data_IF_238749945007
#
_entry.id   IF_238749945007
#
_cell.length_a   1.000
_cell.length_b   1.000
_cell.length_c   1.000
_cell.angle_alpha   90.00
_cell.angle_beta   90.00
_cell.angle_gamma   90.00
#
_symmetry.space_group_name_H-M   'P 1'
#
loop_
_entity.id
_entity.type
_entity.pdbx_description
1 polymer ?
#
# COMPACT_ATOMS: atom_id res chain seq x y z
N UNK A 1 -10.70 24.00 90.94
CA UNK A 1 -10.35 25.44 89.96
C UNK A 1 -10.09 24.50 88.80
N UNK A 2 -10.46 24.62 87.45
CA UNK A 2 -10.12 24.22 86.03
C UNK A 2 -9.08 24.61 85.69
N UNK A 3 -8.41 24.22 84.90
CA UNK A 3 -8.51 23.97 83.41
C UNK A 3 -8.72 22.34 82.49
N UNK A 4 -8.86 21.53 81.75
CA UNK A 4 -9.59 21.95 80.38
C UNK A 4 -8.83 21.99 78.96
N UNK A 5 -8.72 20.85 78.90
CA UNK A 5 -7.68 21.43 77.46
C UNK A 5 -8.65 20.58 76.49
N UNK A 6 -9.03 21.40 75.39
CA UNK A 6 -9.52 21.33 73.75
C UNK A 6 -8.81 20.65 73.38
N UNK A 7 -9.06 19.39 72.40
CA UNK A 7 -8.44 18.39 71.45
C UNK A 7 -9.85 18.04 70.41
N UNK A 8 -10.39 19.35 69.09
CA UNK A 8 -11.18 19.21 68.22
C UNK A 8 -10.84 18.25 67.30
N UNK A 9 -11.43 17.05 67.10
CA UNK A 9 -10.77 16.26 66.35
C UNK A 9 -12.13 17.00 65.34
N UNK A 10 -11.18 17.55 63.61
CA UNK A 10 -11.47 17.45 62.44
C UNK A 10 -11.74 16.52 61.65
N UNK A 11 -12.82 15.30 61.67
CA UNK A 11 -12.90 14.15 60.54
C UNK A 11 -13.28 15.63 59.17
N UNK A 12 -11.93 14.75 58.39
CA UNK A 12 -12.08 15.63 56.50
C UNK A 12 -12.72 13.96 56.03
N UNK A 13 -13.74 14.93 55.57
CA UNK A 13 -14.34 13.45 54.72
C UNK A 13 -13.96 13.91 53.66
N UNK A 14 -13.16 12.14 52.98
CA UNK A 14 -12.66 12.44 51.30
C UNK A 14 -13.20 11.89 50.90
N UNK A 15 -14.20 12.34 49.66
CA UNK A 15 -15.02 12.31 48.90
C UNK A 15 -13.96 11.87 47.42
N UNK A 16 -14.30 10.30 47.45
CA UNK A 16 -13.56 10.20 46.28
C UNK A 16 -14.34 9.64 45.51
N UNK A 17 -13.43 10.33 44.17
CA UNK A 17 -14.29 10.71 42.69
C UNK A 17 -14.54 9.48 42.05
N UNK A 18 -16.17 9.69 41.96
CA UNK A 18 -16.68 7.92 40.75
C UNK A 18 -15.83 8.06 39.72
N UNK A 19 -15.00 7.18 39.78
CA UNK A 19 -14.80 6.94 38.57
C UNK A 19 -15.67 6.57 37.68
N UNK A 20 -16.67 7.20 36.52
CA UNK A 20 -17.22 6.61 35.43
C UNK A 20 -16.38 5.50 34.99
N UNK A 21 -16.70 4.31 35.09
CA UNK A 21 -16.83 3.37 34.71
C UNK A 21 -17.00 3.14 32.77
N UNK A 22 -16.01 3.96 32.05
CA UNK A 22 -16.89 3.82 30.68
C UNK A 22 -17.30 2.93 30.54
N UNK A 23 -18.85 2.50 30.23
CA UNK A 23 -19.43 0.95 29.32
C UNK A 23 -18.44 1.32 28.28
N UNK A 24 -18.15 0.02 28.15
CA UNK A 24 -17.80 -0.40 27.01
C UNK A 24 -19.22 -1.48 26.02
N UNK A 25 -19.76 0.12 25.34
CA UNK A 25 -20.81 -1.02 24.84
C UNK A 25 -20.24 -1.89 23.74
N UNK A 26 -20.66 -2.86 24.35
CA UNK A 26 -20.50 -4.47 23.58
C UNK A 26 -21.51 -4.52 22.55
N UNK A 27 -21.65 -3.43 21.49
CA UNK A 27 -22.43 -2.94 20.26
C UNK A 27 -21.64 -2.94 19.10
N UNK A 28 -21.56 -4.05 18.28
CA UNK A 28 -21.21 -4.04 16.67
C UNK A 28 -21.42 -2.63 15.80
N UNK A 29 -20.73 -2.11 15.40
CA UNK A 29 -20.60 -0.91 14.34
C UNK A 29 -21.10 -1.66 13.00
N UNK A 30 -21.84 -0.88 12.13
CA UNK A 30 -21.50 -1.26 11.01
C UNK A 30 -21.56 0.50 9.62
N UNK A 31 -20.80 -0.06 9.01
CA UNK A 31 -20.86 0.83 8.17
C UNK A 31 -20.42 0.43 6.88
N UNK A 32 -21.17 0.72 5.58
CA UNK A 32 -20.84 0.17 4.10
C UNK A 32 -20.80 -1.26 3.95
N UNK A 33 -21.49 -2.05 4.94
CA UNK A 33 -21.57 -3.45 4.79
C UNK A 33 -19.92 -3.81 5.56
N UNK A 34 -19.09 -3.12 6.17
CA UNK A 34 -18.46 -2.89 7.18
C UNK A 34 -18.73 -3.06 8.62
N UNK A 35 -17.85 -3.83 9.51
CA UNK A 35 -18.11 -4.14 10.98
C UNK A 35 -17.27 -3.66 11.91
N UNK A 36 -17.42 -3.57 13.18
CA UNK A 36 -16.78 -3.28 14.28
C UNK A 36 -16.71 -4.03 15.44
N UNK A 37 -16.63 -5.01 15.45
CA UNK A 37 -17.21 -6.61 16.51
C UNK A 37 -16.24 -6.24 17.66
N UNK A 38 -16.44 -6.04 18.91
CA UNK A 38 -15.43 -6.11 20.01
C UNK A 38 -14.48 -7.42 19.90
N UNK A 39 -13.36 -7.48 20.23
CA UNK A 39 -12.50 -8.31 20.00
C UNK A 39 -12.66 -9.46 19.07
N UNK A 40 -13.08 -8.65 17.70
CA UNK A 40 -12.96 -9.85 16.37
C UNK A 40 -11.22 -9.39 15.62
N UNK A 41 -10.98 -10.13 14.98
CA UNK A 41 -9.40 -9.70 14.26
C UNK A 41 -9.91 -8.81 13.72
N UNK A 42 -9.10 -7.99 13.09
CA UNK A 42 -8.96 -7.07 12.39
C UNK A 42 -8.45 -6.97 11.03
N UNK A 43 -8.63 -6.40 10.15
CA UNK A 43 -8.46 -6.46 8.50
C UNK A 43 -6.22 -5.99 8.93
N UNK A 44 -6.01 -4.66 9.76
CA UNK A 44 -4.87 -4.52 9.85
C UNK A 44 -4.04 -5.93 10.73
N UNK A 45 -4.81 -6.48 11.40
CA UNK A 45 -4.04 -7.77 12.29
C UNK A 45 -3.84 -9.05 11.24
N UNK A 46 -3.45 -8.84 10.17
CA UNK A 46 -2.75 -9.72 8.96
C UNK A 46 -1.15 -9.16 8.53
N UNK A 47 -0.32 -9.24 8.34
CA UNK A 47 0.61 -9.42 7.28
C UNK A 47 0.31 -9.75 5.65
N UNK A 48 0.57 -9.19 4.60
CA UNK A 48 1.08 -9.74 3.60
C UNK A 48 2.09 -9.62 2.88
N UNK A 49 2.55 -9.95 1.33
CA UNK A 49 3.71 -9.78 0.94
C UNK A 49 3.16 -9.20 -0.48
N UNK A 50 3.95 -7.74 -0.36
CA UNK A 50 3.38 -7.54 -1.96
C UNK A 50 4.84 -7.44 -2.88
N UNK A 51 4.25 -6.92 -4.39
CA UNK A 51 5.15 -6.66 -5.19
C UNK A 51 5.82 -5.50 -5.52
N UNK A 52 6.95 -5.20 -5.69
CA UNK A 52 7.40 -3.64 -6.02
C UNK A 52 6.87 -3.22 -7.25
N UNK A 53 6.84 -2.43 -7.91
CA UNK A 53 6.00 -2.32 -8.99
C UNK A 53 6.06 -3.31 -9.87
N UNK A 54 4.54 -4.19 -9.57
CA UNK A 54 3.72 -5.28 -9.81
C UNK A 54 3.57 -5.43 -11.43
N UNK A 55 3.21 -4.54 -12.05
CA UNK A 55 3.10 -4.24 -13.31
C UNK A 55 4.23 -4.91 -14.31
N UNK A 56 5.51 -4.19 -13.40
CA UNK A 56 6.72 -4.26 -14.36
C UNK A 56 7.25 -5.20 -15.36
N UNK A 57 8.09 -4.90 -16.70
CA UNK A 57 8.09 -6.07 -17.38
C UNK A 57 9.60 -5.41 -18.04
N UNK A 58 10.46 -6.30 -18.27
CA UNK A 58 12.01 -6.07 -18.67
C UNK A 58 11.95 -5.80 -20.06
N UNK A 59 12.40 -4.52 -20.56
CA UNK A 59 12.87 -4.52 -21.84
C UNK A 59 13.02 -5.53 -22.60
N UNK A 60 12.86 -5.46 -24.23
CA UNK A 60 13.53 -6.14 -25.09
C UNK A 60 14.94 -6.18 -25.29
N UNK A 61 15.50 -6.96 -24.95
CA UNK A 61 17.17 -6.86 -25.69
C UNK A 61 18.03 -5.35 -26.60
N UNK A 62 16.68 -5.83 -27.73
CA UNK A 62 17.09 -4.42 -28.71
C UNK A 62 17.35 -3.54 -27.88
N UNK A 63 16.08 -2.77 -26.93
CA UNK A 63 15.93 -1.75 -26.33
C UNK A 63 17.30 -1.54 -25.45
N UNK A 64 17.88 -2.62 -24.61
CA UNK A 64 18.72 -2.53 -23.55
C UNK A 64 19.87 -1.65 -23.89
N UNK A 65 20.42 -1.25 -25.01
CA UNK A 65 21.51 -0.14 -25.04
C UNK A 65 21.47 1.39 -25.15
N UNK A 66 19.78 1.53 -25.50
CA UNK A 66 19.20 2.62 -25.40
C UNK A 66 18.64 3.20 -24.18
N UNK A 67 17.70 2.24 -23.66
CA UNK A 67 17.88 2.44 -22.25
C UNK A 67 18.64 2.68 -21.20
N UNK A 68 20.11 1.64 -21.53
CA UNK A 68 21.36 1.75 -20.84
C UNK A 68 22.04 3.52 -21.27
N UNK A 69 21.53 4.04 -22.22
CA UNK A 69 21.81 5.64 -22.59
C UNK A 69 21.16 6.52 -22.02
N UNK A 70 20.19 6.25 -21.68
CA UNK A 70 19.14 6.82 -20.84
C UNK A 70 18.77 7.70 -19.29
N UNK A 71 19.14 5.92 -18.88
CA UNK A 71 18.50 5.47 -17.55
C UNK A 71 20.17 5.48 -16.40
N UNK A 72 20.38 5.77 -15.51
CA UNK A 72 21.52 5.33 -15.05
C UNK A 72 20.77 4.11 -14.01
N UNK A 73 22.35 3.39 -14.07
CA UNK A 73 21.88 1.89 -13.31
C UNK A 73 21.20 1.00 -13.82
N UNK A 74 21.17 0.90 -14.97
CA UNK A 74 19.92 0.09 -15.58
C UNK A 74 19.91 -1.26 -15.81
N UNK A 75 20.83 -2.42 -14.99
CA UNK A 75 20.29 -3.15 -14.35
C UNK A 75 19.39 -3.60 -13.64
N UNK A 76 19.24 -2.50 -12.56
CA UNK A 76 17.99 -2.34 -11.77
C UNK A 76 16.68 -2.69 -12.39
N UNK A 77 16.39 -2.14 -13.85
CA UNK A 77 15.33 -2.32 -14.88
C UNK A 77 15.41 -3.77 -15.69
N UNK A 78 16.23 -4.77 -15.14
CA UNK A 78 16.31 -5.73 -16.20
C UNK A 78 15.40 -7.19 -15.38
N UNK A 79 14.58 -6.88 -14.92
CA UNK A 79 13.56 -7.94 -14.17
C UNK A 79 12.18 -7.53 -15.01
N UNK A 80 11.28 -8.87 -14.44
CA UNK A 80 9.71 -9.07 -15.06
C UNK A 80 9.24 -9.78 -13.81
N UNK A 81 7.99 -9.04 -13.55
CA UNK A 81 6.78 -9.65 -12.96
C UNK A 81 5.86 -10.85 -14.17
N UNK A 82 4.87 -11.34 -13.45
CA UNK A 82 3.96 -12.02 -13.78
C UNK A 82 2.92 -11.35 -14.36
N UNK A 83 2.08 -11.56 -14.96
CA UNK A 83 0.70 -10.92 -14.95
C UNK A 83 0.17 -10.96 -13.49
N UNK A 84 -0.69 -9.74 -12.76
CA UNK A 84 -0.85 -9.75 -11.73
C UNK A 84 -1.87 -10.36 -11.12
N UNK A 85 -2.97 -11.14 -12.12
CA UNK A 85 -3.49 -12.57 -11.12
C UNK A 85 -2.75 -13.91 -11.30
N UNK A 86 -1.84 -14.10 -12.06
CA UNK A 86 -0.66 -14.99 -12.16
C UNK A 86 0.49 -14.93 -10.78
N UNK A 87 0.62 -13.34 -10.16
CA UNK A 87 0.95 -12.98 -8.72
C UNK A 87 0.35 -13.44 -7.79
N UNK A 88 -0.89 -13.13 -7.78
CA UNK A 88 -1.79 -13.51 -7.06
C UNK A 88 -1.84 -14.52 -6.33
N UNK A 89 -2.51 -15.88 -7.72
CA UNK A 89 -2.63 -17.29 -7.65
C UNK A 89 -1.47 -18.18 -7.45
N UNK A 90 -0.25 -17.53 -8.09
CA UNK A 90 1.01 -18.79 -8.26
C UNK A 90 1.97 -18.13 -7.59
N UNK A 91 2.11 -17.15 -6.53
CA UNK A 91 3.39 -16.63 -5.98
C UNK A 91 2.46 -15.87 -4.71
N UNK A 92 1.00 -15.71 -4.50
CA UNK A 92 0.72 -16.19 -2.78
C UNK A 92 0.62 -14.17 -2.60
N UNK A 93 0.84 -13.18 -3.28
CA UNK A 93 1.07 -11.85 -3.56
C UNK A 93 -1.15 -11.56 -3.48
N UNK A 94 -0.85 -10.52 -2.17
CA UNK A 94 -1.80 -9.82 -1.59
C UNK A 94 -1.79 -8.38 -1.50
N UNK A 95 -0.70 -7.89 -2.04
CA UNK A 95 -0.12 -6.42 -2.30
C UNK A 95 0.23 -5.74 -3.40
N UNK A 96 -0.19 -5.16 -4.63
CA UNK A 96 0.01 -4.87 -5.84
C UNK A 96 0.88 -3.22 -5.40
N UNK A 97 1.70 -2.77 -6.56
CA UNK A 97 2.26 -1.26 -6.52
C UNK A 97 1.90 -1.07 -7.98
N UNK A 98 1.21 -0.12 -8.31
CA UNK A 98 1.06 0.44 -9.54
C UNK A 98 1.94 1.92 -9.68
N UNK A 99 2.56 2.26 -10.89
CA UNK A 99 2.85 3.59 -10.74
C UNK A 99 2.53 4.13 -11.67
N UNK A 100 1.56 5.24 -11.35
CA UNK A 100 0.34 6.18 -12.63
C UNK A 100 0.91 7.58 -13.58
N UNK A 101 0.64 7.53 -13.88
CA UNK A 101 0.65 8.73 -14.97
C UNK A 101 -0.48 9.50 -15.49
N UNK A 102 -0.75 10.70 -15.51
CA UNK A 102 -1.99 11.27 -15.52
C UNK A 102 -1.81 11.87 -17.18
N UNK A 103 -2.54 10.74 -17.81
CA UNK A 103 -3.03 11.27 -19.29
C UNK A 103 -4.60 11.78 -19.80
N UNK A 104 -4.79 12.88 -19.21
CA UNK A 104 -6.28 13.43 -19.48
C UNK A 104 -6.73 13.40 -20.87
N UNK A 105 -6.04 14.21 -22.26
CA UNK A 105 -6.18 13.87 -23.51
C UNK A 105 -5.83 12.83 -23.94
N UNK A 106 -5.12 11.70 -23.70
CA UNK A 106 -4.99 10.53 -24.60
C UNK A 106 -3.31 10.60 -24.86
N UNK A 107 -2.53 9.68 -25.43
CA UNK A 107 -1.57 9.70 -26.15
C UNK A 107 -0.59 10.32 -26.07
N UNK A 108 -0.63 10.51 -24.15
CA UNK A 108 1.33 11.53 -24.15
C UNK A 108 1.80 10.70 -24.12
N UNK A 109 1.67 9.01 -23.72
CA UNK A 109 2.84 7.76 -23.37
C UNK A 109 3.03 7.43 -24.83
N UNK A 110 2.43 7.58 -25.84
CA UNK A 110 1.84 7.16 -26.65
C UNK A 110 3.01 6.38 -27.45
N UNK A 111 4.31 7.45 -27.47
CA UNK A 111 5.63 6.88 -28.71
C UNK A 111 6.69 7.15 -27.43
N UNK A 112 7.46 6.35 -27.60
CA UNK A 112 8.68 5.91 -26.81
C UNK A 112 10.10 6.33 -26.90
N UNK A 113 10.51 7.24 -26.43
CA UNK A 113 11.89 7.93 -26.80
C UNK A 113 13.18 6.59 -26.70
N UNK A 114 13.05 5.77 -25.97
CA UNK A 114 13.88 4.29 -25.95
C UNK A 114 13.76 3.52 -27.38
N UNK A 115 12.73 3.52 -28.05
CA UNK A 115 12.45 2.97 -28.96
C UNK A 115 12.71 3.68 -30.37
N UNK A 116 13.11 5.08 -30.37
CA UNK A 116 13.40 5.99 -31.43
C UNK A 116 14.71 5.76 -31.23
N UNK A 117 15.82 6.12 -29.93
CA UNK A 117 17.17 5.77 -29.66
C UNK A 117 18.20 4.16 -29.86
N UNK A 118 17.18 3.43 -29.90
CA UNK A 118 17.13 1.95 -31.10
C UNK A 118 17.17 2.12 -32.23
N UNK A 119 16.43 2.94 -32.67
CA UNK A 119 16.38 3.10 -34.34
C UNK A 119 15.12 1.83 -34.61
N UNK A 120 13.96 1.39 -33.58
CA UNK A 120 13.01 0.47 -34.16
C UNK A 120 11.91 1.15 -34.35
N UNK A 121 10.57 1.16 -34.89
CA UNK A 121 9.63 1.02 -34.92
C UNK A 121 9.09 2.27 -33.69
N UNK A 122 8.71 3.25 -33.41
CA UNK A 122 8.53 4.30 -32.59
C UNK A 122 6.84 4.58 -32.65
N UNK A 123 6.31 4.05 -33.76
CA UNK A 123 5.09 4.29 -34.22
C UNK A 123 3.80 4.11 -32.65
N UNK A 124 2.36 5.16 -32.55
CA UNK A 124 2.13 5.37 -31.24
C UNK A 124 0.97 3.67 -30.98
N UNK A 125 1.59 3.49 -29.57
CA UNK A 125 0.89 2.55 -29.11
C UNK A 125 -0.96 3.26 -29.19
N UNK A 126 -1.40 2.59 -29.88
CA UNK A 126 -3.35 2.37 -29.79
C UNK A 126 -3.54 2.24 -28.72
N UNK A 127 -3.07 1.52 -27.56
CA UNK A 127 -3.52 0.79 -26.00
C UNK A 127 -3.67 2.31 -25.05
N UNK A 128 -2.44 3.31 -25.86
CA UNK A 128 -2.14 4.47 -24.77
C UNK A 128 -2.65 5.81 -25.43
N UNK A 129 -3.55 6.19 -26.80
CA UNK A 129 -3.87 6.88 -27.13
C UNK A 129 -5.31 7.46 -26.75
N UNK A 130 -6.29 6.90 -25.92
CA UNK A 130 -7.23 7.23 -25.39
C UNK A 130 -6.87 8.04 -24.04
N UNK A 131 -8.16 8.68 -23.74
CA UNK A 131 -7.50 9.46 -21.99
C UNK A 131 -7.84 8.47 -21.45
N UNK A 132 -7.33 9.20 -19.96
CA UNK A 132 -7.29 8.18 -18.40
C UNK A 132 -5.61 7.83 -18.25
N UNK A 133 -6.08 7.49 -17.29
CA UNK A 133 -4.47 6.94 -16.40
C UNK A 133 -3.53 5.84 -17.05
N UNK A 134 -2.45 5.84 -16.97
CA UNK A 134 -1.18 5.10 -17.69
C UNK A 134 -0.84 4.41 -16.67
N UNK A 135 0.01 2.99 -16.64
CA UNK A 135 0.63 2.52 -16.02
C UNK A 135 2.27 1.85 -16.65
N UNK A 136 2.81 2.81 -16.41
CA UNK A 136 4.49 2.32 -16.18
C UNK A 136 5.45 2.84 -15.24
N UNK A 137 6.60 2.73 -15.55
CA UNK A 137 7.87 3.02 -14.92
C UNK A 137 8.42 3.85 -15.03
N UNK A 138 9.08 3.83 -15.76
CA UNK A 138 9.85 5.46 -16.48
C UNK A 138 9.44 5.35 -17.61
N UNK A 139 8.61 6.82 -18.20
CA UNK A 139 8.25 7.82 -19.17
C UNK A 139 8.98 7.72 -19.99
N UNK A 140 8.55 7.25 -21.49
CA UNK A 140 9.52 6.79 -22.73
C UNK A 140 10.63 5.60 -22.39
N UNK A 141 11.20 5.77 -21.31
CA UNK A 141 12.22 4.95 -20.92
C UNK A 141 12.39 3.59 -20.53
N UNK A 142 11.06 3.30 -19.29
CA UNK A 142 10.84 1.95 -19.14
C UNK A 142 9.54 1.80 -19.16
N UNK A 143 8.86 1.79 -20.26
CA UNK A 143 7.75 1.77 -20.49
C UNK A 143 7.09 -0.09 -20.57
N UNK A 144 7.90 -0.69 -20.16
CA UNK A 144 6.92 -1.98 -20.47
C UNK A 144 6.19 -2.47 -19.47
N UNK A 145 4.83 -2.95 -19.65
CA UNK A 145 4.28 -3.04 -18.29
C UNK A 145 3.18 -4.25 -18.87
N UNK A 146 3.08 -4.94 -18.00
CA UNK A 146 1.63 -6.19 -18.09
C UNK A 146 0.21 -5.54 -18.47
N UNK A 147 -0.12 -4.34 -17.91
CA UNK A 147 -1.41 -3.70 -18.55
C UNK A 147 -0.71 -2.09 -18.50
N UNK A 148 -1.25 -1.66 -19.25
CA UNK A 148 -1.14 -0.29 -19.69
C UNK A 148 -1.94 0.88 -18.96
N UNK A 149 -3.25 0.70 -18.79
CA UNK A 149 -3.64 1.74 -18.19
C UNK A 149 -4.36 0.90 -16.70
N UNK A 150 -4.61 2.21 -16.03
CA UNK A 150 -5.18 1.68 -14.19
C UNK A 150 -6.45 1.23 -14.55
N UNK A 151 -7.32 1.25 -14.95
CA UNK A 151 -8.59 0.39 -15.08
C UNK A 151 -8.27 -0.97 -15.95
N UNK A 152 -6.97 -0.81 -16.78
CA UNK A 152 -7.20 -2.63 -16.91
C UNK A 152 -6.29 -3.24 -16.00
N UNK A 153 -5.34 -2.62 -15.40
CA UNK A 153 -4.46 -2.90 -14.08
C UNK A 153 -5.92 -3.60 -13.11
N UNK A 154 -6.41 -2.66 -12.79
CA UNK A 154 -7.29 -3.07 -11.54
C UNK A 154 -8.26 -3.91 -11.81
N UNK A 155 -8.54 -4.13 -13.10
CA UNK A 155 -9.91 -5.00 -13.85
C UNK A 155 -9.21 -6.90 -14.07
N UNK A 156 -7.70 -6.43 -13.89
CA UNK A 156 -7.26 -8.03 -13.99
C UNK A 156 -7.14 -8.64 -12.86
N UNK A 157 -6.98 -7.61 -11.35
CA UNK A 157 -7.22 -7.88 -10.03
C UNK A 157 -8.83 -8.32 -9.39
N UNK A 158 -9.23 -7.74 -10.09
CA UNK A 158 -10.75 -7.58 -9.71
C UNK A 158 -11.54 -8.73 -10.24
N UNK A 159 -10.85 -9.26 -11.63
CA UNK A 159 -11.22 -10.52 -12.04
C UNK A 159 -11.33 -11.49 -10.77
N UNK A 160 -9.39 -11.59 -10.78
CA UNK A 160 -9.36 -12.52 -9.47
C UNK A 160 -10.15 -12.71 -8.57
N UNK A 161 -10.22 -11.33 -8.04
CA UNK A 161 -11.47 -11.06 -6.61
C UNK A 161 -12.50 -11.75 -6.28
N UNK A 162 -13.34 -11.47 -8.02
CA UNK A 162 -14.52 -11.89 -7.79
C UNK A 162 -14.32 -13.31 -7.65
N UNK A 163 -13.47 -14.12 -8.36
CA UNK A 163 -13.66 -15.51 -8.37
C UNK A 163 -12.64 -16.22 -6.91
N UNK A 164 -12.38 -15.38 -6.11
CA UNK A 164 -11.63 -15.65 -4.55
C UNK A 164 -12.20 -14.53 -3.54
N UNK A 165 -13.46 -14.49 -3.37
CA UNK A 165 -14.26 -13.74 -2.38
C UNK A 165 -13.80 -13.88 -1.09
N UNK A 166 -13.49 -14.86 -0.57
CA UNK A 166 -12.73 -14.81 0.85
C UNK A 166 -11.49 -14.49 0.91
N UNK A 167 -10.56 -13.95 -0.11
CA UNK A 167 -9.18 -13.27 0.20
C UNK A 167 -9.40 -12.47 1.16
N UNK A 168 -8.12 -12.04 2.03
CA UNK A 168 -8.13 -11.23 2.69
C UNK A 168 -7.98 -9.88 1.70
N UNK A 169 -7.91 -8.91 2.40
CA UNK A 169 -8.32 -7.13 1.76
C UNK A 169 -7.31 -7.06 0.97
N UNK A 170 -7.11 -6.65 -0.24
CA UNK A 170 -5.96 -6.26 -0.79
C UNK A 170 -5.49 -4.81 -1.35
N UNK A 171 -4.26 -4.31 -0.08
CA UNK A 171 -4.04 -2.76 -0.16
C UNK A 171 -3.54 -3.11 -1.99
N UNK A 172 -3.46 -1.85 -2.60
CA UNK A 172 -2.95 -0.74 -3.83
C UNK A 172 -1.79 -0.06 -3.49
N UNK A 173 -0.65 -0.42 -3.58
CA UNK A 173 0.26 0.90 -3.71
C UNK A 173 0.26 1.66 -4.95
N UNK A 174 -0.11 3.07 -4.39
CA UNK A 174 -0.34 3.95 -6.08
C UNK A 174 1.10 5.09 -5.93
N UNK A 175 2.31 4.86 -6.73
CA UNK A 175 2.92 5.71 -6.96
C UNK A 175 2.40 7.06 -8.12
N UNK A 176 2.20 7.90 -7.65
CA UNK A 176 2.04 9.29 -8.51
C UNK A 176 3.50 9.79 -9.21
N UNK A 177 3.64 9.15 -10.59
CA UNK A 177 4.62 9.32 -11.28
C UNK A 177 4.42 10.81 -12.28
N UNK A 178 5.35 11.09 -12.59
CA UNK A 178 5.42 12.12 -13.36
C UNK A 178 7.26 11.76 -14.93
N UNK A 179 6.70 12.60 -16.28
CA UNK A 179 8.31 12.20 -16.68
C UNK A 179 9.23 13.07 -16.32
N UNK A 180 10.29 12.68 -16.47
CA UNK A 180 11.62 13.43 -15.98
C UNK A 180 12.10 14.19 -16.70
N UNK A 181 12.59 15.36 -15.92
CA UNK A 181 13.25 16.43 -16.89
C UNK A 181 14.10 16.26 -17.78
N UNK A 182 14.85 14.78 -17.57
CA UNK A 182 15.38 15.00 -18.72
C UNK A 182 15.41 13.90 -19.64
N UNK A 183 14.09 12.93 -19.60
CA UNK A 183 13.57 12.40 -20.56
C UNK A 183 12.85 13.48 -21.40
N UNK A 184 11.79 14.84 -20.70
CA UNK A 184 11.20 15.75 -21.41
C UNK A 184 12.37 16.55 -22.40
N UNK A 185 13.82 17.13 -22.15
CA UNK A 185 15.16 17.70 -22.33
C UNK A 185 15.27 17.14 -23.80
N UNK A 186 15.35 15.49 -23.66
CA UNK A 186 15.30 14.96 -25.17
C UNK A 186 14.10 14.65 -25.84
N UNK A 187 13.10 15.03 -26.06
CA UNK A 187 11.90 15.09 -26.80
C UNK A 187 11.41 14.11 -26.45
N UNK A 188 11.51 13.46 -25.40
CA UNK A 188 10.17 12.78 -24.58
C UNK A 188 8.96 13.21 -24.20
N UNK A 189 8.20 12.51 -23.26
CA UNK A 189 6.79 13.44 -23.16
C UNK A 189 7.09 13.99 -21.74
N UNK A 190 6.35 15.06 -21.87
CA UNK A 190 6.74 16.32 -20.99
C UNK A 190 5.88 15.87 -19.75
N UNK A 191 6.46 16.26 -18.12
CA UNK A 191 5.48 16.02 -17.19
C UNK A 191 4.08 16.58 -17.43
N UNK A 192 3.72 15.70 -17.25
CA UNK A 192 1.97 16.16 -16.18
C UNK A 192 2.31 16.03 -14.86
N UNK A 193 1.47 17.09 -13.92
CA UNK A 193 2.18 17.24 -12.83
C UNK A 193 0.92 16.49 -11.88
N UNK A 194 0.61 15.50 -10.99
CA UNK A 194 -0.44 15.58 -9.86
C UNK A 194 -1.15 16.63 -9.52
N UNK A 195 -0.57 17.31 -9.30
CA UNK A 195 -0.95 18.67 -8.05
C UNK A 195 -1.64 19.57 -8.69
N UNK A 196 -3.33 18.92 -8.96
CA UNK A 196 -4.43 19.16 -9.68
C UNK A 196 -5.48 18.51 -9.54
N UNK A 197 -6.23 19.30 -8.75
CA UNK A 197 -7.46 18.62 -8.14
C UNK A 197 -8.77 18.04 -9.61
N UNK A 198 -9.20 18.35 -10.24
CA UNK A 198 -9.48 17.94 -11.23
C UNK A 198 -8.69 16.26 -11.88
N UNK A 199 -7.52 16.22 -12.02
CA UNK A 199 -6.72 15.39 -12.36
C UNK A 199 -6.89 13.87 -10.87
N UNK A 200 -6.69 14.36 -9.83
CA UNK A 200 -6.51 13.49 -8.32
C UNK A 200 -8.25 13.23 -8.41
N UNK A 201 -8.87 13.99 -8.64
CA UNK A 201 -10.81 13.47 -9.00
C UNK A 201 -10.46 12.15 -9.86
N UNK A 202 -10.24 12.62 -10.87
CA UNK A 202 -9.90 11.34 -12.21
C UNK A 202 -9.90 10.53 -11.97
N UNK A 203 -8.78 10.24 -11.14
CA UNK A 203 -8.22 8.98 -9.98
C UNK A 203 -9.28 8.24 -9.60
N UNK A 204 -9.70 9.32 -8.40
CA UNK A 204 -10.64 8.48 -7.61
C UNK A 204 -11.98 8.02 -8.54
N UNK A 205 -12.24 8.35 -9.56
CA UNK A 205 -13.27 8.27 -10.24
C UNK A 205 -13.33 7.12 -11.50
N UNK A 206 -12.11 6.84 -11.87
CA UNK A 206 -11.34 5.54 -12.42
C UNK A 206 -11.42 4.57 -11.29
N UNK A 207 -11.01 4.39 -10.20
CA UNK A 207 -11.12 3.41 -8.98
C UNK A 207 -12.68 3.37 -9.01
N UNK A 208 -12.97 4.05 -8.69
CA UNK A 208 -14.93 3.45 -8.47
C UNK A 208 -15.62 3.27 -9.44
N UNK A 209 -14.93 3.40 -11.00
CA UNK A 209 -15.52 2.83 -12.05
C UNK A 209 -15.07 1.33 -12.29
N UNK A 210 -13.77 0.69 -11.49
CA UNK A 210 -13.98 -0.52 -11.21
C UNK A 210 -14.18 -1.13 -10.61
N UNK A 211 -14.40 -0.48 -8.52
CA UNK A 211 -14.75 -1.08 -8.03
C UNK A 211 -15.73 -0.56 -7.36
N UNK A 212 -17.01 -1.13 -7.26
CA UNK A 212 -17.90 -0.79 -6.42
C UNK A 212 -17.21 -0.65 -4.84
N UNK A 213 -18.57 0.84 -4.12
CA UNK A 213 -18.66 0.59 -2.44
C UNK A 213 -18.34 -0.58 -1.54
N UNK A 214 -18.77 -1.60 -2.15
CA UNK A 214 -19.11 -2.63 -1.43
C UNK A 214 -17.75 -3.79 -1.39
N UNK A 215 -17.11 -3.36 -2.48
CA UNK A 215 -15.57 -4.07 -3.24
C UNK A 215 -14.52 -2.77 -2.63
N UNK A 216 -14.87 -1.60 -2.02
CA UNK A 216 -14.04 -0.96 -1.34
C UNK A 216 -13.51 -0.66 0.09
N UNK A 217 -12.51 -0.08 0.84
CA UNK A 217 -11.96 0.11 1.94
C UNK A 217 -12.00 1.63 2.00
N UNK A 218 -12.20 2.77 2.33
CA UNK A 218 -12.34 3.52 2.01
C UNK A 218 -12.00 4.61 3.25
N UNK A 219 -11.25 5.68 3.43
CA UNK A 219 -11.29 6.34 4.57
C UNK A 219 -12.33 7.03 5.02
N UNK A 220 -13.66 7.27 4.68
CA UNK A 220 -14.62 7.49 4.91
C UNK A 220 -15.31 6.12 5.56
N UNK A 221 -14.83 5.16 5.63
CA UNK A 221 -15.79 3.98 6.34
C UNK A 221 -15.33 3.92 7.63
N UNK A 222 -13.97 4.11 7.79
CA UNK A 222 -13.09 4.29 9.28
C UNK A 222 -13.66 5.82 9.74
N UNK A 223 -13.88 6.59 9.30
CA UNK A 223 -14.20 7.91 9.96
C UNK A 223 -15.30 7.78 10.80
N UNK A 224 -15.15 8.39 12.48
CA UNK A 224 -16.41 7.81 13.17
C UNK A 224 -16.51 9.34 13.70
N UNK A 225 -17.84 10.13 13.64
CA UNK A 225 -18.46 11.09 13.82
C UNK A 225 -17.86 12.43 13.32
N UNK A 226 -17.71 13.63 14.54
CA UNK A 226 -16.53 14.42 14.68
C UNK A 226 -15.14 14.45 14.82
N UNK A 227 -14.90 12.89 15.03
CA UNK A 227 -13.13 12.83 14.89
C UNK A 227 -12.23 12.71 13.59
N UNK A 228 -10.97 12.84 13.63
CA UNK A 228 -9.92 12.92 12.40
C UNK A 228 -10.16 11.39 11.63
N UNK A 229 -10.00 11.05 10.83
CA UNK A 229 -9.67 9.85 10.85
C UNK A 229 -8.39 9.21 11.43
N UNK A 230 -7.29 9.58 11.28
CA UNK A 230 -6.42 9.02 12.51
C UNK A 230 -7.08 8.77 13.76
N UNK A 231 -7.91 9.74 14.51
CA UNK A 231 -8.38 9.97 15.45
C UNK A 231 -9.33 8.29 15.56
N UNK A 232 -10.05 8.29 14.42
CA UNK A 232 -10.63 7.04 14.11
C UNK A 232 -10.19 5.57 14.28
N UNK A 233 -9.15 5.39 12.89
CA UNK A 233 -8.40 4.59 13.59
C UNK A 233 -7.59 4.34 15.05
N UNK A 234 -6.93 5.11 15.57
CA UNK A 234 -6.49 5.24 16.98
C UNK A 234 -7.55 4.52 17.96
N UNK A 235 -8.50 5.07 17.99
CA UNK A 235 -9.68 4.81 18.66
C UNK A 235 -10.89 3.60 18.40
N UNK A 236 -11.02 3.04 17.57
CA UNK A 236 -11.50 2.18 17.15
C UNK A 236 -11.50 0.90 16.38
N UNK A 237 -9.86 1.19 15.88
CA UNK A 237 -9.48 0.46 15.29
C UNK A 237 -9.55 0.32 13.53
N UNK A 238 -9.44 -0.60 13.01
CA UNK A 238 -9.75 -1.20 11.57
C UNK A 238 -10.80 -2.00 11.31
N UNK A 239 -11.64 -2.08 10.33
CA UNK A 239 -12.81 -2.86 9.91
C UNK A 239 -12.47 -4.06 10.40
N UNK A 240 -13.44 -5.32 10.95
CA UNK A 240 -13.26 -6.83 10.93
C UNK A 240 -13.07 -7.43 9.89
N UNK A 241 -12.45 -8.18 9.87
CA UNK A 241 -11.31 -8.89 8.78
C UNK A 241 -12.32 -9.83 7.53
N UNK A 242 -13.56 -10.26 8.39
CA UNK A 242 -14.35 -11.10 8.14
C UNK A 242 -15.51 -9.85 7.05
N UNK A 243 -15.72 -9.38 7.13
CA UNK A 243 -16.61 -8.09 6.96
C UNK A 243 -15.46 -7.28 5.58
N UNK A 244 -14.26 -7.51 5.56
CA UNK A 244 -13.57 -6.66 4.70
C UNK A 244 -12.69 -7.71 3.83
N UNK A 245 -13.25 -9.00 3.86
CA UNK A 245 -12.89 -10.39 2.83
C UNK A 245 -13.22 -9.99 1.59
N UNK A 246 -12.55 -9.89 0.24
CA UNK A 246 -13.00 -9.25 -0.77
C UNK A 246 -13.03 -8.26 -1.52
N UNK A 247 -12.60 -7.28 -0.52
CA UNK A 247 -12.38 -5.88 -0.75
C UNK A 247 -10.97 -5.45 -1.17
N UNK A 248 -10.53 -4.12 -1.55
CA UNK A 248 -9.36 -3.25 -1.87
C UNK A 248 -9.89 -2.35 -1.19
N UNK A 249 -7.96 -1.77 -0.98
CA UNK A 249 -7.47 -0.46 -0.56
C UNK A 249 -6.71 0.09 -0.90
N UNK A 250 -6.70 1.27 -1.30
CA UNK A 250 -5.84 2.09 -2.20
C UNK A 250 -5.11 3.07 -0.79
N UNK A 251 -3.69 3.33 -1.20
CA UNK A 251 -2.19 3.34 -0.47
C UNK A 251 -1.34 4.15 -1.14
N UNK A 252 -1.60 5.94 -1.12
CA UNK A 252 -0.84 6.54 -1.49
C UNK A 252 0.59 6.35 -1.55
N UNK A 253 1.34 6.37 -2.23
CA UNK A 253 2.90 5.98 -2.22
C UNK A 253 3.92 6.68 -1.80
N UNK A 254 3.32 8.54 -2.51
CA UNK A 254 4.39 9.50 -2.01
C UNK A 254 4.57 10.25 -0.54
N UNK A 255 5.35 10.86 -0.47
CA UNK A 255 5.57 10.91 1.23
C UNK A 255 4.86 11.67 1.83
N UNK A 256 5.04 12.00 2.63
CA UNK A 256 4.21 12.93 3.90
C UNK A 256 3.89 14.40 3.44
N UNK A 257 5.20 14.72 2.95
CA UNK A 257 5.88 15.70 2.46
C UNK A 257 6.18 15.69 0.98
N UNK A 258 4.97 16.07 0.30
CA UNK A 258 4.72 16.02 -1.32
C UNK A 258 3.75 16.74 -2.12
N UNK A 259 3.66 17.52 -3.06
CA UNK A 259 2.91 18.50 -3.85
C UNK A 259 1.48 18.03 -4.10
N UNK A 260 1.68 16.30 -4.69
CA UNK A 260 0.52 15.65 -4.68
C UNK A 260 -0.41 15.10 -3.70
N UNK A 261 0.04 14.83 -2.50
CA UNK A 261 -0.47 14.69 -0.75
C UNK A 261 -1.34 16.12 -0.67
N UNK A 262 -0.53 16.97 -0.99
CA UNK A 262 -0.81 18.39 0.06
C UNK A 262 -1.93 18.54 -1.26
N UNK A 263 -2.40 18.65 -2.89
CA UNK A 263 -3.22 18.80 -3.60
C UNK A 263 -4.17 17.80 -3.23
N UNK A 264 -4.24 16.50 -2.72
CA UNK A 264 -5.08 15.34 -2.18
C UNK A 264 -5.85 15.94 -1.39
N UNK A 265 -5.27 16.29 0.04
CA UNK A 265 -5.72 17.22 1.20
C UNK A 265 -6.39 18.10 1.04
N UNK A 266 -6.01 18.97 -0.23
CA UNK A 266 -6.71 20.19 -0.12
C UNK A 266 -7.95 20.37 0.07
N UNK A 267 -8.88 21.49 0.96
CA UNK A 267 -10.25 21.19 1.01
C UNK A 267 -10.97 20.11 1.90
N UNK A 268 -10.28 18.67 2.11
CA UNK A 268 -10.40 18.09 2.83
C UNK A 268 -9.57 17.33 3.48
N UNK A 269 -8.84 17.70 4.39
CA UNK A 269 -8.03 17.32 5.11
C UNK A 269 -8.19 15.91 6.02
N UNK A 270 -8.96 15.71 5.91
CA UNK A 270 -9.62 14.32 6.76
C UNK A 270 -9.84 12.91 5.66
N UNK A 271 -9.73 13.43 4.61
CA UNK A 271 -9.48 12.35 2.91
C UNK A 271 -11.33 12.37 2.92
N UNK A 272 -11.93 13.39 2.91
CA UNK A 272 -13.76 13.55 3.02
C UNK A 272 -13.60 13.21 1.26
N UNK A 273 -14.36 11.98 1.03
CA UNK A 273 -14.72 11.58 -0.22
C UNK A 273 -13.92 11.04 -0.79
N UNK A 274 -12.84 10.74 -0.48
CA UNK A 274 -11.22 10.37 -1.44
C UNK A 274 -11.46 8.95 -0.87
N UNK A 275 -10.79 8.12 -2.56
CA UNK A 275 -10.43 6.54 -1.85
C UNK A 275 -9.59 6.51 -1.49
N UNK A 276 -8.46 6.73 -1.45
CA UNK A 276 -6.95 6.44 -1.12
C UNK A 276 -6.92 7.06 0.07
N UNK A 277 -6.25 6.25 0.86
CA UNK A 277 -5.35 6.83 2.28
C UNK A 277 -3.72 7.24 1.87
N UNK A 278 -3.90 8.13 2.14
CA UNK A 278 -2.38 8.74 2.03
C UNK A 278 -1.35 8.71 2.72
N UNK A 279 -0.04 8.50 2.74
CA UNK A 279 0.89 8.30 3.13
C UNK A 279 1.17 9.25 4.32
N UNK A 280 1.11 9.61 5.36
CA UNK A 280 1.02 10.67 6.27
C UNK A 280 1.73 10.46 7.34
N UNK A 281 1.91 11.65 7.99
CA UNK A 281 2.59 11.47 9.30
C UNK A 281 1.26 11.75 10.55
N UNK A 282 2.06 10.51 11.78
CA UNK A 282 1.48 10.77 12.63
C UNK A 282 1.17 12.39 13.24
N UNK A 283 -0.20 12.67 13.91
CA UNK A 283 -0.65 13.76 14.54
C UNK A 283 -1.53 14.60 13.10
N UNK A 284 -1.42 14.04 12.14
CA UNK A 284 -2.07 15.00 10.91
C UNK A 284 -3.45 14.15 10.75
N UNK A 285 -4.44 14.89 10.68
CA UNK A 285 -5.82 13.92 10.48
C UNK A 285 -6.18 13.33 9.71
N UNK A 286 -5.95 13.41 8.66
CA UNK A 286 -5.27 11.76 7.44
C UNK A 286 -4.92 10.82 7.72
N UNK A 287 -4.04 10.82 8.46
CA UNK A 287 -2.72 9.67 9.40
C UNK A 287 -3.21 8.38 9.36
N UNK A 288 -3.99 7.14 8.27
CA UNK A 288 -4.11 6.47 8.86
C UNK A 288 -3.29 5.02 8.16
N UNK A 289 -2.02 5.55 7.55
CA UNK A 289 -1.67 4.60 6.81
C UNK A 289 0.29 5.39 6.90
N UNK A 290 0.63 4.50 6.80
CA UNK A 290 2.72 5.38 6.30
C UNK A 290 3.78 4.25 5.74
N UNK A 291 4.19 4.64 4.89
CA UNK A 291 5.08 3.98 4.24
C UNK A 291 6.20 4.08 4.48
N UNK A 292 7.31 3.30 5.11
CA UNK A 292 8.63 2.86 5.99
C UNK A 292 9.28 2.36 5.76
N UNK A 293 10.08 2.37 4.54
CA UNK A 293 10.86 1.36 3.99
C UNK A 293 12.15 0.69 4.31
N UNK A 294 12.29 1.02 5.40
CA UNK A 294 13.91 1.05 6.10
C UNK A 294 12.88 -0.01 7.32
N UNK A 295 13.28 -1.44 7.10
CA UNK A 295 12.71 -2.09 8.29
C UNK A 295 14.20 -2.53 9.40
N UNK A 296 15.30 -1.94 9.04
CA UNK A 296 16.43 -1.87 9.83
C UNK A 296 16.70 -1.10 11.29
N UNK A 297 17.55 -1.38 11.77
CA UNK A 297 18.27 -0.57 12.41
C UNK A 297 17.47 0.05 13.53
N UNK A 298 17.23 1.68 13.69
CA UNK A 298 16.14 1.98 14.74
C UNK A 298 14.96 2.44 14.40
N UNK A 299 14.70 2.59 13.00
CA UNK A 299 13.68 2.46 11.90
C UNK A 299 12.65 1.23 12.43
N UNK A 300 13.05 0.05 12.66
CA UNK A 300 12.43 -0.91 12.63
C UNK A 300 11.84 -1.01 14.20
N UNK A 301 12.19 -0.42 15.24
CA UNK A 301 11.45 0.00 16.06
C UNK A 301 10.38 1.03 16.01
N UNK A 302 10.40 2.02 14.97
CA UNK A 302 9.66 2.97 14.83
C UNK A 302 8.66 2.36 13.85
N UNK A 303 8.45 1.64 13.12
CA UNK A 303 7.60 0.81 12.32
C UNK A 303 7.06 0.03 13.17
N UNK A 304 7.50 -1.26 14.52
CA UNK A 304 6.72 -1.66 15.51
C UNK A 304 5.83 -0.91 16.02
N UNK A 305 5.95 0.41 16.55
CA UNK A 305 5.55 1.26 17.46
C UNK A 305 4.13 2.14 16.57
N UNK A 306 4.48 2.29 15.52
CA UNK A 306 3.62 2.46 14.37
C UNK A 306 1.95 1.54 14.13
N UNK A 307 2.75 0.58 13.87
CA UNK A 307 1.81 -0.88 13.83
C UNK A 307 0.95 -0.90 15.45
N UNK A 308 1.33 -0.62 16.13
CA UNK A 308 0.85 -1.62 17.11
C UNK A 308 -0.19 -0.22 17.88
N UNK A 309 0.35 1.19 17.74
CA UNK A 309 -0.93 1.64 17.78
C UNK A 309 -1.71 1.91 17.13
N UNK A 310 -2.22 1.64 15.50
CA UNK A 310 -2.95 0.86 15.22
C UNK A 310 -2.81 1.30 13.68
N UNK A 311 -1.75 2.09 13.25
CA UNK A 311 -1.55 2.33 12.20
C UNK A 311 -1.48 1.02 10.53
N UNK A 312 -2.19 1.36 9.47
CA UNK A 312 -1.53 0.90 8.60
C UNK A 312 0.02 1.05 8.16
N UNK A 313 0.58 0.02 7.95
CA UNK A 313 2.25 0.29 7.71
C UNK A 313 2.69 -0.79 6.44
N UNK A 314 3.58 0.12 5.52
CA UNK A 314 4.49 -0.80 4.15
C UNK A 314 5.48 -0.52 4.47
N UNK A 315 6.60 -1.88 4.76
CA UNK A 315 7.77 -1.67 4.39
C UNK A 315 8.38 -2.36 3.39
N UNK A 316 9.80 -2.29 3.31
CA UNK A 316 10.37 -3.26 2.21
C UNK A 316 11.39 -4.48 2.91
N UNK A 317 11.52 -5.55 2.15
CA UNK A 317 12.42 -6.80 2.74
C UNK A 317 13.75 -6.26 1.90
N UNK A 318 13.88 -5.88 1.04
CA UNK A 318 15.33 -5.55 0.22
C UNK A 318 14.95 -4.34 -0.90
N UNK A 319 16.21 -4.17 -0.94
CA UNK A 319 16.61 -3.34 -2.07
C UNK A 319 17.38 -3.62 -3.24
N UNK A 320 16.94 -3.27 -4.80
CA UNK A 320 16.76 -4.61 -5.69
C UNK A 320 17.69 -5.01 -5.62
N UNK A 321 19.16 -4.65 -6.54
CA UNK A 321 20.14 -5.33 -6.85
C UNK A 321 20.88 -5.33 -5.59
N UNK A 322 21.13 -4.06 -4.79
CA UNK A 322 21.94 -3.84 -3.52
C UNK A 322 21.64 -5.25 -2.76
N UNK A 323 20.56 -5.38 -2.33
CA UNK A 323 20.87 -6.74 -1.19
C UNK A 323 21.22 -7.96 -1.81
N UNK A 324 20.93 -8.02 -3.26
CA UNK A 324 21.54 -9.54 -3.87
C UNK A 324 22.69 -9.27 -4.28
N UNK A 325 23.56 -8.61 -4.41
CA UNK A 325 25.19 -7.93 -4.12
C UNK A 325 26.11 -8.21 -2.86
N UNK A 326 25.12 -7.80 -1.54
CA UNK A 326 25.82 -8.13 -0.68
C UNK A 326 25.89 -9.37 0.19
N UNK A 327 27.04 -9.00 1.44
CA UNK A 327 27.31 -10.13 1.91
C UNK A 327 26.09 -10.79 2.85
N UNK A 328 25.03 -10.13 3.30
CA UNK A 328 24.00 -10.47 3.81
C UNK A 328 22.80 -9.91 3.03
N UNK A 329 22.34 -10.81 2.49
CA UNK A 329 20.69 -10.99 1.25
C UNK A 329 19.56 -10.88 2.42
N UNK A 330 19.66 -11.31 3.42
CA UNK A 330 18.19 -11.78 4.63
C UNK A 330 17.93 -10.58 5.38
N UNK A 331 18.72 -10.37 6.46
CA UNK A 331 18.54 -9.56 7.46
C UNK A 331 17.26 -8.38 7.16
N UNK A 332 17.11 -7.81 6.45
CA UNK A 332 16.09 -7.11 6.12
C UNK A 332 15.17 -7.30 5.90
N UNK A 333 15.16 -8.33 5.09
CA UNK A 333 13.57 -9.33 5.13
C UNK A 333 12.81 -9.88 6.31
N UNK A 334 13.85 -10.29 6.99
CA UNK A 334 13.72 -10.67 8.52
C UNK A 334 13.61 -10.02 9.66
N UNK A 335 14.16 -8.72 9.46
CA UNK A 335 13.69 -7.51 10.00
C UNK A 335 12.55 -6.65 9.51
N UNK A 336 11.79 -7.03 8.46
CA UNK A 336 10.44 -6.02 7.73
C UNK A 336 9.48 -7.57 8.33
N UNK A 337 9.52 -8.89 8.14
CA UNK A 337 8.85 -9.98 8.98
C UNK A 337 8.26 -9.52 10.61
N UNK A 338 9.81 -9.55 11.56
CA UNK A 338 9.52 -9.36 12.78
C UNK A 338 8.97 -8.05 13.29
N UNK A 339 9.31 -6.75 12.09
CA UNK A 339 8.17 -5.42 12.16
C UNK A 339 6.83 -5.35 12.75
N UNK A 340 6.02 -6.14 12.31
CA UNK A 340 4.78 -6.20 11.91
C UNK A 340 4.33 -5.17 10.90
N UNK A 341 4.73 -4.71 10.07
CA UNK A 341 4.76 -3.74 8.49
C UNK A 341 3.32 -4.92 8.50
N UNK A 342 1.90 -4.17 7.83
CA UNK A 342 0.99 -5.14 7.59
C UNK A 342 1.18 -5.20 5.85
N UNK A 343 2.13 -4.86 5.17
CA UNK A 343 2.57 -4.68 3.59
C UNK A 343 4.12 -4.63 4.05
N UNK A 344 4.72 -6.40 2.96
CA UNK A 344 6.06 -6.01 3.35
C UNK A 344 6.50 -6.23 1.33
N UNK A 345 6.86 -5.65 1.07
CA UNK A 345 6.96 -4.82 -0.22
C UNK A 345 8.27 -5.78 -0.57
N UNK A 346 8.02 -6.30 -2.24
CA UNK A 346 9.41 -6.87 -2.28
C UNK A 346 9.70 -7.15 -3.72
N UNK A 347 11.32 -6.59 -4.58
CA UNK A 347 11.73 -7.56 -5.85
C UNK A 347 10.91 -9.20 -6.39
N UNK A 348 11.92 -9.64 -5.05
CA UNK A 348 11.81 -10.88 -5.44
C UNK A 348 11.07 -11.92 -4.30
N UNK A 349 9.79 -12.10 -4.88
CA UNK A 349 8.77 -12.99 -4.31
C UNK A 349 8.49 -14.37 -4.46
N UNK A 350 9.15 -14.72 -5.39
CA UNK A 350 9.67 -16.19 -5.45
C UNK A 350 10.91 -16.48 -6.00
N UNK A 351 11.42 -17.57 -5.78
CA UNK A 351 13.11 -18.51 -6.21
C UNK A 351 13.02 -18.44 -7.46
N UNK A 352 13.50 -18.33 -7.98
CA UNK A 352 14.50 -18.60 -9.43
C UNK A 352 14.29 -17.46 -10.16
N UNK A 353 13.71 -16.07 -9.42
CA UNK A 353 13.78 -14.51 -9.79
C UNK A 353 15.40 -14.32 -9.97
N UNK A 354 16.24 -14.68 -8.68
CA UNK A 354 17.33 -13.93 -8.15
C UNK A 354 18.52 -14.71 -8.65
N UNK A 355 18.03 -15.89 -9.80
CA UNK A 355 19.02 -16.70 -10.27
C UNK A 355 19.81 -16.68 -11.20
N UNK A 356 19.62 -15.73 -11.88
CA UNK A 356 19.99 -14.43 -12.89
C UNK A 356 21.40 -14.08 -12.53
N UNK A 357 21.44 -13.80 -10.95
CA UNK A 357 22.87 -13.16 -10.31
C UNK A 357 23.17 -14.01 -9.21
N UNK A 358 23.01 -15.46 -9.49
CA UNK A 358 23.41 -16.70 -8.68
C UNK A 358 23.36 -16.31 -7.01
N UNK A 359 22.57 -16.21 -7.23
CA UNK A 359 21.54 -15.95 -5.60
C UNK A 359 20.21 -16.82 -5.28
N UNK A 360 20.24 -17.53 -4.84
CA UNK A 360 18.87 -18.11 -4.49
C UNK A 360 18.15 -17.20 -2.82
N UNK A 361 17.34 -16.36 -3.10
CA UNK A 361 16.64 -15.13 -2.60
C UNK A 361 15.44 -14.98 -3.04
N UNK A 362 14.91 -14.79 -2.37
CA UNK A 362 13.39 -14.72 -1.86
C UNK A 362 12.39 -14.44 -0.99
N UNK A 363 11.66 -13.59 -0.98
CA UNK A 363 10.50 -13.18 -0.19
C UNK A 363 9.36 -13.57 0.12
N UNK A 364 9.04 -14.93 1.12
CA UNK A 364 8.08 -15.97 1.40
C UNK A 364 7.32 -16.26 2.58
N UNK A 365 6.19 -15.92 3.27
CA UNK A 365 6.11 -16.47 4.30
C UNK A 365 6.50 -18.20 3.99
N UNK A 366 6.11 -18.76 5.20
CA UNK A 366 6.47 -20.47 5.47
C UNK A 366 5.52 -21.27 4.80
N UNK A 367 5.56 -22.30 4.00
CA UNK A 367 4.19 -22.79 3.57
C UNK A 367 3.92 -22.43 2.19
N UNK A 368 4.39 -21.45 1.89
CA UNK A 368 4.00 -20.33 0.68
C UNK A 368 2.47 -19.61 1.14
N UNK A 369 2.39 -19.62 1.97
CA UNK A 369 1.27 -18.92 2.83
C UNK A 369 0.80 -17.41 1.86
N UNK A 370 -0.50 -17.24 1.61
CA UNK A 370 -0.34 -15.74 1.65
C UNK A 370 -0.59 -14.76 2.09
N UNK A 371 -0.80 -14.78 3.34
CA UNK A 371 -1.18 -13.68 4.61
C UNK A 371 -0.83 -14.60 5.85
N UNK A 372 -0.38 -14.24 6.46
CA UNK A 372 0.26 -14.71 7.98
C UNK A 372 -0.74 -13.15 9.33
N UNK A 373 -0.72 -14.51 10.29
CA UNK A 373 -1.16 -13.45 11.59
C UNK A 373 -0.33 -12.06 11.89
N UNK A 374 -0.55 -11.14 12.02
CA UNK A 374 0.44 -10.01 12.21
C UNK A 374 1.32 -10.30 13.73
N UNK A 375 2.55 -10.07 13.51
CA UNK A 375 3.55 -10.98 14.96
C UNK A 375 3.11 -9.61 16.06
N UNK A 376 2.70 -8.35 15.82
CA UNK A 376 2.70 -7.51 16.42
C UNK A 376 1.24 -6.81 16.83
N UNK A 377 0.22 -7.15 16.36
CA UNK A 377 -1.40 -6.74 16.50
C UNK A 377 -2.19 -7.79 16.60
N UNK A 378 -1.62 -8.87 15.93
CA UNK A 378 -3.00 -10.27 15.76
C UNK A 378 -3.33 -10.46 17.47
N UNK A 379 -4.66 -10.76 17.49
CA UNK A 379 -4.79 -11.33 18.70
C UNK A 379 -3.96 -12.61 19.18
N UNK A 380 -4.36 -12.91 20.56
CA UNK A 380 -3.76 -14.67 21.03
C UNK A 380 -4.61 -15.87 20.01
N UNK A 381 -5.91 -15.60 19.39
CA UNK A 381 -6.55 -16.35 18.94
C UNK A 381 -6.29 -16.21 17.50
N UNK A 382 -5.84 -15.41 17.22
CA UNK A 382 -5.48 -15.36 15.12
C UNK A 382 -4.57 -17.06 14.76
N UNK A 383 -5.27 -16.71 14.13
CA UNK A 383 -5.15 -18.66 13.64
C UNK A 383 -4.65 -18.60 11.55
N UNK A 384 -3.51 -18.63 11.25
CA UNK A 384 -3.25 -18.33 10.20
C UNK A 384 -3.80 -19.26 9.38
N UNK A 385 -4.27 -20.62 9.31
CA UNK A 385 -4.77 -21.45 8.46
C UNK A 385 -6.17 -20.97 8.48
N UNK A 386 -6.78 -19.56 8.93
CA UNK A 386 -8.26 -19.21 8.95
C UNK A 386 -8.24 -18.18 8.27
N UNK A 387 -6.85 -17.23 7.85
CA UNK A 387 -7.30 -16.10 7.59
C UNK A 387 -7.37 -16.40 5.73
N UNK A 388 -7.32 -17.18 4.88
CA UNK A 388 -7.54 -17.21 3.67
C UNK A 388 -7.33 -19.63 3.23
N UNK A 389 -8.73 -19.33 2.24
CA UNK A 389 -8.50 -20.59 1.78
C UNK A 389 -7.38 -21.04 1.28
N UNK A 390 -7.08 -22.43 1.78
CA UNK A 390 -6.01 -23.05 1.06
C UNK A 390 -5.90 -23.11 -0.61
N UNK A 391 -7.05 -23.36 -0.83
CA UNK A 391 -7.01 -23.61 -2.20
C UNK A 391 -6.49 -22.35 -3.10
N UNK A 392 -6.49 -21.26 -2.47
CA UNK A 392 -6.16 -20.15 -3.18
C UNK A 392 -4.56 -19.82 -3.73
N UNK A 393 -3.98 -20.82 -2.82
CA UNK A 393 -2.46 -21.16 -2.87
C UNK A 393 -1.88 -22.18 -3.52
N UNK A 394 -2.70 -23.51 -3.21
CA UNK A 394 -2.79 -24.68 -3.64
C UNK A 394 -2.28 -24.90 -4.98
N UNK A 395 -1.19 -24.53 -5.74
CA UNK A 395 -0.69 -25.12 -7.02
C UNK A 395 -0.06 -26.45 -7.03
#
# INVERSE_FOLDING_TARGET
MAPISNLGLKAALFLLPFASAASCSNQTHTRNGLTWTPRAVRMNHVQVIGTHNSYHREAPLAEHPAQAAILPNVQNYYYSHPALDVQATYQSIRNFELDIFADPDGGHYATRLVRRHAGLDDAPDPDLLAPGIKVLHVADADYHTTCKTLTACLSVVKAWSDAHQDHVPIPFMIEFKTSEAAIAAAAGAAPIPWNDTALLRGLDDEIRAVFGPDRLVTPDDLRRGNLTLEQSVLRHGWPDLESARGRVLFLMDNGPVHPVRDAYTDGRPNLEGRVLFTNSAPGNPDCAFQKLNDPTGAEQANIRAQVAAGYWVRTRADVPLDTLFSNDTTAMREAAFASGAQVVSTDFQAYGMSTRWDVDYAVRFEGAAAVRCNPVTAAEGCDDAALEPVEYVRN
#
